data_IF_252796622913
#
_entry.id   IF_252796622913
#
_cell.length_a   1.000
_cell.length_b   1.000
_cell.length_c   1.000
_cell.angle_alpha   90.00
_cell.angle_beta   90.00
_cell.angle_gamma   90.00
#
_symmetry.space_group_name_H-M   'P 1'
#
loop_
_entity.id
_entity.type
_entity.pdbx_description
1 polymer ?
#
# COMPACT_ATOMS: atom_id res chain seq x y z
N UNK A 1 -22.42 -6.35 21.23
CA UNK A 1 -22.00 -5.46 19.58
C UNK A 1 -22.24 -6.56 18.69
N UNK A 2 -22.39 -6.51 17.77
CA UNK A 2 -22.17 -6.66 16.25
C UNK A 2 -20.99 -6.02 15.35
N UNK A 3 -19.68 -7.31 15.60
CA UNK A 3 -18.54 -7.19 14.92
C UNK A 3 -19.05 -6.83 13.00
N UNK A 4 -18.42 -5.32 12.65
CA UNK A 4 -18.44 -5.33 11.20
C UNK A 4 -17.80 -6.20 10.74
N UNK A 5 -17.55 -6.17 9.05
CA UNK A 5 -16.66 -6.81 8.54
C UNK A 5 -14.97 -6.04 8.50
N UNK A 6 -15.43 -4.62 8.13
CA UNK A 6 -14.44 -4.06 8.36
C UNK A 6 -13.57 -4.18 9.68
N UNK A 7 -14.14 -4.02 10.75
CA UNK A 7 -13.46 -4.32 11.75
C UNK A 7 -13.10 -5.63 11.87
N UNK A 8 -13.43 -7.08 11.56
CA UNK A 8 -12.78 -8.22 11.48
C UNK A 8 -11.68 -8.08 10.66
N UNK A 9 -11.67 -7.53 9.33
CA UNK A 9 -10.46 -7.48 8.31
C UNK A 9 -9.78 -6.36 8.77
N UNK A 10 -9.70 -5.13 9.88
CA UNK A 10 -8.80 -4.65 10.28
C UNK A 10 -7.94 -5.25 11.46
N UNK A 11 -8.74 -6.18 12.43
CA UNK A 11 -7.97 -6.41 13.38
C UNK A 11 -6.90 -8.24 12.60
N UNK A 12 -7.54 -8.89 11.90
CA UNK A 12 -6.76 -9.69 11.07
C UNK A 12 -5.53 -8.92 10.32
N UNK A 13 -5.83 -8.00 9.22
CA UNK A 13 -4.80 -6.79 9.19
C UNK A 13 -3.51 -6.82 10.32
N UNK A 14 -3.63 -6.40 11.36
CA UNK A 14 -2.93 -6.03 12.81
C UNK A 14 -2.60 -6.92 13.21
N UNK A 15 -3.35 -8.30 13.69
CA UNK A 15 -2.55 -9.42 14.18
C UNK A 15 -1.56 -10.05 12.84
N UNK A 16 -1.82 -10.09 12.02
CA UNK A 16 -0.89 -10.96 10.75
C UNK A 16 0.46 -9.95 11.03
N UNK A 17 0.00 -8.39 10.58
CA UNK A 17 1.16 -7.68 11.05
C UNK A 17 1.99 -7.39 11.74
N UNK A 18 1.49 -8.12 13.22
CA UNK A 18 2.58 -8.14 14.03
C UNK A 18 3.19 -9.33 14.36
N UNK A 19 2.72 -10.71 13.67
CA UNK A 19 3.04 -11.50 13.74
C UNK A 19 4.72 -11.45 12.82
N UNK A 20 4.13 -10.88 11.66
CA UNK A 20 5.30 -11.49 10.36
C UNK A 20 6.16 -10.04 10.56
N UNK A 21 6.18 -9.11 11.34
CA UNK A 21 7.12 -8.19 11.31
C UNK A 21 8.63 -8.82 12.46
N UNK A 22 7.38 -9.87 13.54
CA UNK A 22 8.41 -10.01 14.53
C UNK A 22 9.43 -11.18 14.18
N UNK A 23 8.37 -12.30 12.84
CA UNK A 23 9.19 -13.07 12.57
C UNK A 23 9.90 -12.57 11.41
N UNK A 24 10.03 -11.52 10.97
CA UNK A 24 11.05 -10.93 9.99
C UNK A 24 11.93 -10.02 10.63
N UNK A 25 11.88 -9.75 11.80
CA UNK A 25 13.01 -9.23 12.41
C UNK A 25 13.82 -9.73 13.13
N UNK A 26 13.22 -11.43 14.15
CA UNK A 26 13.92 -12.21 15.18
C UNK A 26 14.16 -13.32 13.74
N UNK A 27 14.05 -13.80 12.82
CA UNK A 27 13.81 -15.37 12.65
C UNK A 27 14.56 -14.81 10.93
N UNK A 28 14.20 -14.03 10.15
CA UNK A 28 14.28 -13.99 8.68
C UNK A 28 15.70 -12.99 8.65
N UNK A 29 16.12 -11.58 9.24
CA UNK A 29 16.74 -10.48 9.82
C UNK A 29 18.55 -11.69 9.78
N UNK A 30 18.55 -12.32 10.36
CA UNK A 30 19.65 -13.11 11.28
C UNK A 30 19.79 -13.76 9.69
N UNK A 31 18.97 -14.17 8.63
CA UNK A 31 19.70 -15.18 7.99
C UNK A 31 20.14 -14.49 6.69
N UNK A 32 19.70 -13.41 6.40
CA UNK A 32 19.82 -12.31 4.97
C UNK A 32 21.29 -11.32 5.45
N UNK A 33 21.27 -11.14 6.80
CA UNK A 33 22.27 -10.11 7.33
C UNK A 33 23.67 -11.20 8.43
N UNK A 34 24.08 -12.16 7.40
CA UNK A 34 24.96 -13.02 8.61
C UNK A 34 26.08 -12.23 9.01
N UNK A 35 26.09 -12.16 10.46
CA UNK A 35 27.30 -11.86 11.33
C UNK A 35 28.52 -12.51 11.01
N UNK A 36 29.80 -12.15 10.41
CA UNK A 36 31.23 -13.18 10.86
C UNK A 36 31.84 -12.55 9.60
N UNK A 37 33.08 -13.24 9.17
CA UNK A 37 33.84 -12.72 8.25
C UNK A 37 33.93 -14.19 7.07
N UNK A 38 34.54 -13.91 5.95
CA UNK A 38 35.04 -15.08 5.06
C UNK A 38 36.27 -15.00 4.54
N UNK A 39 37.46 -15.65 4.32
CA UNK A 39 38.49 -15.47 4.42
C UNK A 39 38.77 -15.75 2.37
N UNK A 40 39.14 -14.52 1.65
CA UNK A 40 39.25 -14.21 0.72
C UNK A 40 40.35 -15.40 -0.02
N UNK A 41 40.05 -15.28 -1.52
CA UNK A 41 41.33 -16.16 -1.91
C UNK A 41 42.34 -15.83 -2.64
N UNK A 42 43.10 -14.74 -1.95
CA UNK A 42 43.89 -13.85 -1.43
C UNK A 42 44.40 -14.02 0.38
N UNK A 43 43.92 -15.18 0.94
CA UNK A 43 44.23 -15.27 2.31
C UNK A 43 43.87 -14.03 3.18
N UNK A 44 43.40 -13.35 3.07
CA UNK A 44 42.80 -11.70 3.66
C UNK A 44 41.23 -12.71 4.11
N UNK A 45 41.20 -11.84 5.26
CA UNK A 45 39.80 -11.97 5.93
C UNK A 45 39.04 -10.70 6.07
N UNK A 46 37.65 -11.16 5.15
CA UNK A 46 36.77 -9.79 4.83
C UNK A 46 35.60 -10.46 5.35
N UNK A 47 34.94 -8.61 6.34
CA UNK A 47 33.79 -8.77 6.88
C UNK A 47 33.12 -9.26 6.22
N UNK A 48 32.16 -10.26 6.66
CA UNK A 48 30.29 -10.36 5.95
C UNK A 48 29.80 -9.50 5.20
N UNK A 49 29.82 -8.61 4.94
CA UNK A 49 29.34 -7.34 4.55
C UNK A 49 27.25 -7.86 3.69
N UNK A 50 26.58 -7.49 4.18
CA UNK A 50 24.99 -7.67 3.70
C UNK A 50 24.92 -7.10 2.10
N UNK A 51 24.75 -8.72 1.12
CA UNK A 51 25.02 -8.47 0.12
C UNK A 51 24.13 -7.49 -0.64
N UNK A 52 23.67 -7.65 -1.62
CA UNK A 52 22.62 -6.99 -2.44
C UNK A 52 21.35 -7.70 -2.45
N UNK A 53 20.19 -7.35 -2.50
CA UNK A 53 18.87 -7.44 -2.44
C UNK A 53 18.80 -8.45 -0.77
N UNK A 54 19.89 -7.76 0.12
CA UNK A 54 19.61 -9.27 1.50
C UNK A 54 18.47 -7.68 2.09
N UNK A 55 18.26 -7.13 2.00
CA UNK A 55 16.86 -6.43 2.82
C UNK A 55 16.02 -6.10 2.63
N UNK A 56 15.23 -7.21 1.84
CA UNK A 56 13.79 -7.97 1.85
C UNK A 56 13.16 -8.07 3.09
N UNK A 57 13.28 -8.61 4.24
CA UNK A 57 13.12 -8.58 5.48
C UNK A 57 12.84 -7.20 5.78
N UNK A 58 13.66 -6.14 5.67
CA UNK A 58 13.24 -4.65 6.50
C UNK A 58 12.06 -4.37 5.26
N UNK A 59 11.56 -4.41 4.07
CA UNK A 59 10.75 -4.36 3.05
C UNK A 59 9.27 -4.77 3.67
N UNK A 60 9.42 -6.40 4.21
CA UNK A 60 8.57 -7.04 5.07
C UNK A 60 7.97 -6.34 6.18
N UNK A 61 8.99 -6.00 6.94
CA UNK A 61 9.23 -5.20 8.57
C UNK A 61 8.29 -3.88 8.48
N UNK A 62 8.54 -3.12 6.75
CA UNK A 62 7.74 -2.22 6.87
C UNK A 62 6.01 -1.93 6.45
N UNK A 63 6.18 -3.12 5.34
CA UNK A 63 4.53 -3.58 4.80
C UNK A 63 4.12 -4.13 6.04
N UNK A 64 4.45 -4.58 7.33
CA UNK A 64 3.97 -5.23 8.09
C UNK A 64 3.24 -4.10 9.19
N UNK A 65 4.55 -2.91 9.27
CA UNK A 65 3.43 -1.80 10.27
C UNK A 65 2.84 -0.98 9.34
N UNK A 66 2.98 -0.62 8.25
CA UNK A 66 1.51 0.20 7.34
C UNK A 66 0.69 -0.55 6.88
N UNK A 67 0.67 -2.07 6.80
CA UNK A 67 -1.01 -3.04 7.11
C UNK A 67 -1.46 -3.10 8.69
N UNK A 68 -0.51 -2.91 10.12
CA UNK A 68 -1.32 -2.69 10.70
C UNK A 68 -1.72 -1.43 10.83
N UNK A 69 -0.74 0.13 10.64
CA UNK A 69 -1.74 1.19 10.33
C UNK A 69 -3.07 1.15 9.59
N UNK A 70 -3.12 0.35 8.59
CA UNK A 70 -4.28 -0.01 7.65
C UNK A 70 -5.62 -0.68 8.45
N UNK A 71 -5.03 -1.53 9.19
CA UNK A 71 -6.01 -1.84 9.80
C UNK A 71 -6.40 -1.04 11.30
N UNK A 72 -5.88 -0.49 11.68
CA UNK A 72 -5.96 0.80 12.70
C UNK A 72 -7.34 1.48 12.06
N UNK A 73 -7.07 1.83 11.02
CA UNK A 73 -7.63 2.78 10.04
C UNK A 73 -9.44 2.23 9.38
N UNK A 74 -9.39 0.81 9.48
CA UNK A 74 -10.47 -0.25 9.31
C UNK A 74 -11.27 0.09 10.50
N UNK A 75 -10.45 0.14 11.92
CA UNK A 75 -11.27 -0.32 13.17
C UNK A 75 -12.09 0.64 13.18
N UNK A 76 -10.89 1.94 13.55
CA UNK A 76 -11.24 3.56 14.02
C UNK A 76 -12.28 4.34 12.67
N UNK A 77 -11.92 4.34 11.61
CA UNK A 77 -12.44 4.87 10.84
C UNK A 77 -11.05 5.93 10.25
N UNK A 78 -11.94 6.58 8.94
CA UNK A 78 -10.78 7.72 8.44
C UNK A 78 -10.69 9.14 9.28
N UNK A 79 -11.46 9.48 10.40
CA UNK A 79 -11.24 10.86 10.74
C UNK A 79 -10.51 11.31 10.95
N UNK A 80 -10.08 12.42 11.58
CA UNK A 80 -8.70 13.18 11.55
C UNK A 80 -7.91 12.80 12.63
N UNK A 81 -9.00 12.60 13.51
CA UNK A 81 -7.93 11.64 15.50
C UNK A 81 -7.37 10.61 14.86
N UNK A 82 -8.33 9.78 13.92
CA UNK A 82 -7.96 8.30 13.70
C UNK A 82 -6.30 7.90 12.97
N UNK A 83 -6.53 9.20 11.93
CA UNK A 83 -5.65 9.41 11.19
C UNK A 83 -3.95 9.74 11.85
N UNK A 84 -4.34 11.02 12.61
CA UNK A 84 -2.67 11.38 13.19
C UNK A 84 -2.61 10.22 14.59
N UNK A 85 -3.50 9.73 14.93
CA UNK A 85 -2.74 8.54 16.23
C UNK A 85 -2.68 7.73 15.99
N UNK A 86 -3.04 7.17 14.37
CA UNK A 86 -2.48 6.08 13.49
C UNK A 86 -1.46 6.19 12.79
N UNK A 87 -0.83 7.67 12.21
CA UNK A 87 -0.08 7.89 11.77
C UNK A 87 1.31 7.87 12.70
N UNK A 88 1.06 8.51 13.69
CA UNK A 88 2.24 8.59 15.44
C UNK A 88 2.51 7.30 15.45
N UNK A 89 1.70 6.07 16.14
CA UNK A 89 1.83 4.99 16.00
C UNK A 89 2.70 4.62 15.59
N UNK A 90 2.22 4.47 14.05
CA UNK A 90 3.05 3.68 13.17
C UNK A 90 4.80 4.30 12.96
N UNK A 91 4.63 5.56 13.15
CA UNK A 91 6.09 6.22 13.42
C UNK A 91 6.89 5.96 15.06
N UNK A 92 6.25 5.95 15.28
CA UNK A 92 6.47 5.50 16.39
C UNK A 92 6.86 3.34 16.66
N UNK A 93 6.45 2.88 16.07
CA UNK A 93 6.48 1.49 15.42
C UNK A 93 8.05 1.51 14.87
N UNK A 94 7.58 2.16 13.71
CA UNK A 94 8.69 2.07 12.69
C UNK A 94 10.09 2.24 13.57
N UNK A 95 10.15 3.66 14.24
CA UNK A 95 11.36 3.70 15.32
C UNK A 95 12.19 2.77 16.20
N UNK A 96 10.66 1.93 16.80
CA UNK A 96 10.64 0.79 17.64
C UNK A 96 11.39 -0.35 16.35
N UNK A 97 11.45 -0.50 15.40
CA UNK A 97 12.10 -1.55 14.06
C UNK A 97 13.35 -0.84 13.84
N UNK A 98 13.81 -0.29 13.93
CA UNK A 98 15.10 0.40 14.20
C UNK A 98 15.94 0.21 15.67
N UNK A 99 15.44 0.41 16.62
CA UNK A 99 15.72 -0.18 17.65
C UNK A 99 16.14 -1.71 17.85
N UNK A 100 15.27 -2.36 17.50
CA UNK A 100 14.99 -3.72 17.04
C UNK A 100 16.33 -4.23 16.43
N UNK A 101 16.36 -3.44 14.91
CA UNK A 101 17.89 -3.80 14.17
C UNK A 101 18.83 -3.85 14.92
N UNK A 102 19.17 -2.84 15.47
CA UNK A 102 20.43 -2.38 16.80
C UNK A 102 20.38 -3.42 17.59
N UNK A 103 19.94 -4.17 18.25
CA UNK A 103 19.74 -5.13 19.13
C UNK A 103 19.74 -6.23 18.63
N UNK A 104 20.21 -6.92 17.16
CA UNK A 104 20.59 -7.89 16.81
C UNK A 104 19.85 -9.05 17.82
N UNK A 105 17.96 -8.76 17.62
CA UNK A 105 17.65 -9.92 18.32
C UNK A 105 17.41 -11.18 17.46
N UNK A 106 17.72 -11.91 18.04
CA UNK A 106 17.10 -13.65 17.36
C UNK A 106 16.59 -14.43 17.82
N UNK A 107 15.90 -15.54 16.99
CA UNK A 107 15.45 -16.69 18.15
C UNK A 107 13.91 -16.98 18.47
N UNK A 108 13.36 -17.53 18.41
CA UNK A 108 12.22 -18.10 18.70
C UNK A 108 11.28 -17.46 19.54
N UNK A 109 12.12 -17.32 21.15
CA UNK A 109 11.78 -16.53 22.15
C UNK A 109 11.52 -15.25 21.66
N UNK A 110 12.21 -14.83 21.34
CA UNK A 110 12.39 -13.54 20.59
C UNK A 110 10.87 -12.85 19.86
N UNK A 111 10.88 -13.82 18.85
CA UNK A 111 10.08 -13.63 18.11
C UNK A 111 8.84 -13.70 18.21
N UNK A 112 8.19 -14.71 19.94
CA UNK A 112 7.02 -14.35 20.48
C UNK A 112 6.62 -13.32 20.91
N UNK A 113 7.88 -12.81 21.96
CA UNK A 113 7.81 -11.72 22.80
C UNK A 113 7.34 -10.13 21.48
N UNK A 114 8.44 -10.41 20.95
CA UNK A 114 8.07 -9.09 19.95
C UNK A 114 6.64 -9.38 19.43
N UNK A 115 5.91 -10.17 19.12
CA UNK A 115 4.63 -10.70 18.45
C UNK A 115 3.84 -10.18 19.48
N UNK A 116 4.01 -10.73 20.73
CA UNK A 116 2.87 -10.30 21.97
C UNK A 116 3.05 -8.90 22.00
N UNK A 117 4.22 -8.28 22.09
CA UNK A 117 4.29 -6.52 22.80
C UNK A 117 3.39 -5.79 20.97
N UNK A 118 3.80 -6.59 20.05
CA UNK A 118 3.14 -5.54 18.73
C UNK A 118 2.13 -5.63 19.03
N UNK A 119 1.28 -6.63 19.16
CA UNK A 119 0.04 -7.23 19.44
C UNK A 119 -0.85 -6.22 20.60
N UNK A 120 -0.49 -6.11 21.58
CA UNK A 120 -0.49 -4.99 22.35
C UNK A 120 -0.38 -4.12 21.97
N UNK A 121 1.04 -3.34 21.10
CA UNK A 121 0.42 -2.28 20.85
C UNK A 121 -0.43 -1.78 19.68
N UNK A 122 -0.74 -2.44 19.03
CA UNK A 122 -1.83 -2.55 17.79
C UNK A 122 -2.87 -2.35 18.33
N UNK A 123 -3.44 -3.51 19.17
CA UNK A 123 -4.58 -3.30 20.09
C UNK A 123 -5.08 -1.99 20.38
N UNK A 124 -4.08 -1.47 21.53
CA UNK A 124 -4.21 -0.32 22.44
C UNK A 124 -4.35 0.68 21.18
N UNK A 125 -3.34 1.31 20.04
CA UNK A 125 -3.31 2.01 19.36
C UNK A 125 -4.90 2.22 18.59
N UNK A 126 -4.83 1.07 18.17
CA UNK A 126 -6.73 0.80 17.73
C UNK A 126 -7.71 1.21 18.65
N UNK A 127 -7.72 0.92 19.67
CA UNK A 127 -8.72 0.86 20.88
C UNK A 127 -8.92 2.64 20.76
N UNK A 128 -7.55 3.24 21.31
CA UNK A 128 -7.13 4.76 21.57
C UNK A 128 -8.13 5.26 20.04
N UNK A 129 -7.16 5.40 18.97
CA UNK A 129 -7.78 5.98 17.62
C UNK A 129 -9.64 6.14 17.19
N UNK A 130 -9.82 4.55 18.03
CA UNK A 130 -11.09 4.28 17.68
C UNK A 130 -12.25 5.36 18.82
N UNK A 131 -11.66 5.48 20.28
CA UNK A 131 -12.34 6.21 20.96
C UNK A 131 -12.23 7.68 20.91
N UNK A 132 -10.84 8.18 19.75
CA UNK A 132 -10.10 9.47 19.92
C UNK A 132 -11.67 9.75 18.78
N UNK A 133 -11.46 9.39 17.91
CA UNK A 133 -12.26 9.42 16.30
C UNK A 133 -14.20 9.65 16.67
N UNK A 134 -14.62 8.87 17.85
CA UNK A 134 -15.57 9.37 17.83
C UNK A 134 -16.92 8.60 16.73
N UNK A 135 -16.39 7.79 15.96
CA UNK A 135 -16.78 7.14 14.85
C UNK A 135 -16.76 8.15 13.82
N UNK A 136 -16.18 9.41 13.38
CA UNK A 136 -16.37 9.91 12.45
C UNK A 136 -15.52 9.36 11.48
N UNK A 137 -16.51 9.17 10.37
CA UNK A 137 -15.77 8.91 8.64
C UNK A 137 -15.30 10.30 8.06
N UNK A 138 -13.67 9.94 7.38
CA UNK A 138 -13.40 10.54 5.99
C UNK A 138 -13.87 10.98 5.67
N UNK A 139 -14.39 12.35 4.95
CA UNK A 139 -14.44 12.79 3.52
C UNK A 139 -14.11 11.83 2.25
N UNK A 140 -14.68 12.09 1.58
CA UNK A 140 -14.99 11.58 0.43
C UNK A 140 -13.36 11.28 -0.46
N UNK A 141 -12.25 12.88 -0.36
CA UNK A 141 -11.05 12.82 -0.80
C UNK A 141 -10.36 11.93 0.04
N UNK A 142 -10.38 11.75 1.70
CA UNK A 142 -9.47 11.33 2.75
C UNK A 142 -9.89 9.58 2.32
N UNK A 143 -11.37 8.74 1.99
CA UNK A 143 -11.21 8.09 1.60
C UNK A 143 -10.28 7.05 0.22
N UNK A 144 -10.74 8.14 -0.38
CA UNK A 144 -10.14 8.28 -1.75
C UNK A 144 -8.42 7.90 -1.44
N UNK A 145 -7.96 8.97 -0.90
CA UNK A 145 -6.54 8.48 -0.71
C UNK A 145 -5.77 7.35 -0.02
N UNK A 146 -6.50 7.06 1.00
CA UNK A 146 -6.19 6.07 2.02
C UNK A 146 -6.60 4.85 0.95
N UNK A 147 -7.71 4.55 0.26
CA UNK A 147 -8.22 3.11 -0.16
C UNK A 147 -7.04 2.89 -1.52
N UNK A 148 -6.83 4.40 -2.14
CA UNK A 148 -5.67 4.29 -3.34
C UNK A 148 -4.22 3.80 -2.43
N UNK A 149 -3.63 4.46 -1.37
CA UNK A 149 -2.46 4.07 -0.87
C UNK A 149 -2.60 2.80 -0.52
N UNK A 150 -3.38 2.07 0.18
CA UNK A 150 -3.32 0.73 0.43
C UNK A 150 -3.38 0.03 -0.87
N UNK A 151 -4.29 0.13 -2.06
CA UNK A 151 -3.90 -0.60 -3.51
C UNK A 151 -2.95 -0.23 -3.42
N UNK A 152 -1.66 1.07 -3.97
CA UNK A 152 -0.39 0.71 -3.97
C UNK A 152 0.44 -0.14 -3.31
N UNK A 153 0.13 -0.03 -1.74
CA UNK A 153 0.94 -1.03 -1.30
C UNK A 153 0.65 -2.09 -1.37
N UNK A 154 -0.52 -2.92 -1.78
CA UNK A 154 -0.49 -4.18 -2.44
C UNK A 154 0.13 -4.26 -3.51
N UNK A 155 0.40 -3.88 -4.25
CA UNK A 155 1.20 -3.82 -5.33
C UNK A 155 3.09 -3.80 -5.05
N UNK A 156 2.90 -2.89 -3.54
CA UNK A 156 4.48 -2.56 -3.44
C UNK A 156 4.54 -3.92 -2.72
N UNK A 157 3.96 -4.80 -2.04
CA UNK A 157 4.34 -5.73 -1.69
C UNK A 157 4.82 -7.48 -2.40
N UNK A 158 4.90 -6.72 -4.01
CA UNK A 158 5.23 -7.99 -4.88
C UNK A 158 6.43 -7.48 -4.69
N UNK A 159 7.41 -6.30 -4.57
CA UNK A 159 8.68 -5.74 -4.81
C UNK A 159 9.12 -6.14 -4.24
N UNK A 160 9.55 -6.96 -3.05
CA UNK A 160 10.57 -7.77 -2.11
C UNK A 160 11.09 -8.94 -3.15
N UNK A 161 12.34 -8.61 -3.44
CA UNK A 161 13.04 -9.85 -4.37
C UNK A 161 14.36 -10.65 -2.84
N UNK A 162 14.66 -11.64 -2.91
CA UNK A 162 16.10 -12.35 -2.29
C UNK A 162 17.10 -12.38 -3.15
N UNK A 163 18.10 -12.43 -2.87
CA UNK A 163 19.43 -12.18 -3.40
C UNK A 163 20.25 -12.71 -4.55
N UNK A 164 19.32 -14.05 -4.44
CA UNK A 164 19.60 -15.57 -5.00
C UNK A 164 19.94 -15.15 -6.61
N UNK A 165 21.32 -15.47 -6.59
CA UNK A 165 21.32 -15.31 -8.64
C UNK A 165 22.18 -16.45 -9.14
N UNK A 166 22.28 -17.81 -8.42
CA UNK A 166 22.68 -18.98 -8.41
C UNK A 166 21.67 -20.18 -8.23
N UNK A 167 22.33 -21.78 -8.03
CA UNK A 167 21.56 -22.93 -7.76
C UNK A 167 20.97 -22.64 -6.21
N UNK A 168 19.44 -22.27 -6.23
CA UNK A 168 18.67 -22.24 -4.82
C UNK A 168 19.17 -23.71 -3.85
N UNK A 169 19.72 -24.05 -3.18
CA UNK A 169 19.52 -24.49 -1.84
C UNK A 169 18.34 -24.82 -1.63
N UNK A 170 18.36 -26.01 -0.67
CA UNK A 170 16.96 -26.27 -0.58
C UNK A 170 16.29 -25.61 0.72
N UNK A 171 17.40 -24.97 1.69
CA UNK A 171 16.77 -23.68 2.44
C UNK A 171 15.97 -22.54 1.78
N UNK A 172 17.15 -22.24 1.32
CA UNK A 172 17.16 -20.98 0.19
C UNK A 172 15.49 -21.37 -1.00
N UNK A 173 15.01 -22.32 -1.21
CA UNK A 173 13.98 -22.55 -1.79
C UNK A 173 12.85 -22.10 -0.86
N UNK A 174 12.96 -22.60 0.05
CA UNK A 174 12.08 -23.03 1.22
C UNK A 174 12.10 -21.44 1.87
N UNK A 175 12.59 -20.66 1.53
CA UNK A 175 12.36 -19.40 2.20
C UNK A 175 12.10 -18.42 1.23
N UNK A 176 11.88 -18.79 -0.44
CA UNK A 176 11.21 -17.80 -1.44
C UNK A 176 10.19 -18.40 -1.38
N UNK A 177 9.59 -19.54 -0.93
CA UNK A 177 8.34 -20.46 -1.01
C UNK A 177 7.31 -19.53 0.14
N UNK A 178 8.42 -19.41 1.13
CA UNK A 178 8.00 -18.48 2.24
C UNK A 178 7.29 -16.99 2.08
N UNK A 179 8.57 -16.28 1.37
CA UNK A 179 8.58 -15.09 0.70
C UNK A 179 7.49 -14.92 0.26
N UNK A 180 7.09 -15.49 -1.15
CA UNK A 180 6.16 -15.27 -2.19
C UNK A 180 4.38 -15.47 -1.16
N UNK A 181 4.68 -16.43 -0.45
CA UNK A 181 3.52 -16.29 0.75
C UNK A 181 3.06 -15.27 1.47
N UNK A 182 3.91 -14.50 2.19
CA UNK A 182 4.03 -13.40 2.28
C UNK A 182 3.86 -12.27 1.74
N UNK A 183 3.84 -12.11 0.27
CA UNK A 183 3.79 -11.55 -0.83
C UNK A 183 2.74 -11.45 -1.11
N UNK A 184 1.96 -12.32 -1.51
CA UNK A 184 0.32 -12.53 -1.38
C UNK A 184 -0.54 -12.12 -1.00
N UNK A 185 -0.29 -12.82 0.72
CA UNK A 185 -0.65 -12.54 2.20
C UNK A 185 -0.84 -10.87 1.91
N UNK A 186 0.13 -10.18 1.99
CA UNK A 186 0.21 -8.55 1.81
C UNK A 186 -0.38 -8.19 0.98
N UNK A 187 -0.37 -8.07 -0.10
CA UNK A 187 -1.37 -7.88 -0.95
C UNK A 187 -2.90 -8.04 -1.21
N UNK A 188 -3.06 -9.42 -0.74
CA UNK A 188 -4.46 -9.49 -0.58
C UNK A 188 -5.11 -8.93 0.61
N UNK A 189 -4.22 -8.71 1.85
CA UNK A 189 -4.76 -7.72 2.89
C UNK A 189 -4.53 -6.39 2.83
N UNK A 190 -3.92 -6.04 2.28
CA UNK A 190 -3.86 -4.21 1.47
C UNK A 190 -4.60 -4.64 0.36
N UNK A 191 -5.17 -5.14 -0.71
CA UNK A 191 -6.16 -4.67 -1.59
C UNK A 191 -7.71 -4.88 -0.49
N UNK A 192 -7.79 -6.29 0.44
CA UNK A 192 -8.92 -5.67 1.38
C UNK A 192 -9.01 -4.58 1.67
N UNK A 193 -8.21 -3.93 2.66
CA UNK A 193 -8.20 -2.63 3.10
C UNK A 193 -8.59 -1.56 2.13
N UNK A 194 -8.33 -1.45 0.87
CA UNK A 194 -8.25 -0.44 0.37
C UNK A 194 -9.84 -0.76 -0.25
N UNK A 195 -10.31 -1.70 -0.33
CA UNK A 195 -11.94 -2.30 -0.57
C UNK A 195 -12.59 -1.63 1.15
N UNK A 196 -12.39 -2.11 1.87
CA UNK A 196 -12.67 -1.59 3.58
C UNK A 196 -12.74 0.49 3.87
N UNK A 197 -11.68 0.57 2.90
CA UNK A 197 -11.92 2.49 2.90
C UNK A 197 -12.60 2.87 2.29
N UNK A 198 -13.29 2.34 0.87
CA UNK A 198 -14.11 2.79 0.47
C UNK A 198 -15.59 3.01 0.87
N UNK A 199 -16.48 4.02 0.69
CA UNK A 199 -17.28 4.76 0.92
C UNK A 199 -18.36 3.49 0.16
N UNK A 200 -18.86 2.34 0.83
CA UNK A 200 -20.28 1.69 0.08
C UNK A 200 -19.63 0.16 -0.94
N UNK A 201 -20.03 -0.36 -0.73
CA UNK A 201 -20.07 -1.53 -2.41
C UNK A 201 -20.57 -0.99 -3.93
N UNK A 202 -19.62 -0.15 -4.31
CA UNK A 202 -19.89 -0.09 -5.94
C UNK A 202 -21.17 -1.12 -6.25
N UNK A 203 -21.80 -0.33 -6.80
CA UNK A 203 -23.81 -0.91 -7.54
C UNK A 203 -23.00 -1.80 -8.22
N UNK A 204 -21.90 -2.03 -8.66
CA UNK A 204 -21.57 -2.82 -9.85
C UNK A 204 -20.21 -3.82 -9.34
N UNK A 205 -20.72 -4.81 -8.29
CA UNK A 205 -19.63 -5.54 -7.17
C UNK A 205 -19.25 -6.30 -8.83
N UNK A 206 -20.01 -7.03 -10.10
CA UNK A 206 -19.10 -7.51 -10.75
C UNK A 206 -17.76 -6.32 -11.65
N UNK A 207 -18.23 -5.14 -11.83
CA UNK A 207 -16.84 -4.04 -12.50
C UNK A 207 -15.73 -4.99 -11.23
N UNK A 208 -15.93 -4.22 -9.61
CA UNK A 208 -14.76 -4.47 -8.86
C UNK A 208 -14.28 -5.76 -8.96
N UNK A 209 -15.75 -7.05 -9.01
CA UNK A 209 -14.52 -8.43 -8.91
C UNK A 209 -14.04 -8.57 -10.18
N UNK A 210 -14.49 -8.31 -11.67
CA UNK A 210 -14.03 -8.16 -13.02
C UNK A 210 -12.52 -7.28 -12.59
N UNK A 211 -12.56 -6.55 -12.06
CA UNK A 211 -10.79 -6.11 -11.99
C UNK A 211 -10.14 -6.40 -11.19
N UNK A 212 -10.47 -6.82 -9.77
CA UNK A 212 -9.30 -7.98 -9.15
C UNK A 212 -9.18 -8.74 -9.66
N UNK A 213 -10.32 -9.40 -10.40
CA UNK A 213 -10.02 -10.67 -11.03
C UNK A 213 -8.45 -10.59 -12.25
N UNK A 214 -8.96 -9.41 -12.69
CA UNK A 214 -7.96 -8.96 -14.06
C UNK A 214 -6.35 -8.90 -13.17
N UNK A 215 -6.96 -8.27 -12.15
CA UNK A 215 -5.38 -7.78 -11.20
C UNK A 215 -4.70 -9.18 -10.74
N UNK A 216 -5.72 -10.23 -10.37
CA UNK A 216 -5.34 -11.29 -9.60
C UNK A 216 -5.18 -12.34 -11.25
N UNK A 217 -5.24 -12.35 -12.24
CA UNK A 217 -4.75 -12.99 -13.08
C UNK A 217 -3.81 -12.50 -14.11
N UNK A 218 -3.35 -10.91 -13.90
CA UNK A 218 -2.12 -11.00 -13.85
C UNK A 218 -1.35 -10.78 -13.45
N UNK A 219 -1.08 -10.92 -11.83
CA UNK A 219 -0.25 -11.34 -10.74
C UNK A 219 -0.21 -12.99 -11.11
N UNK A 220 -0.92 -13.96 -11.45
CA UNK A 220 -0.80 -15.54 -11.49
C UNK A 220 -0.04 -15.46 -12.32
N UNK A 221 -0.24 -14.72 -14.23
CA UNK A 221 0.21 -14.84 -14.95
C UNK A 221 1.35 -14.80 -15.10
N UNK A 222 1.67 -13.82 -14.28
CA UNK A 222 3.74 -13.07 -13.89
C UNK A 222 3.98 -14.10 -13.09
N UNK A 223 3.52 -15.04 -12.50
CA UNK A 223 4.15 -15.66 -11.48
C UNK A 223 4.12 -17.07 -12.29
N UNK A 224 3.69 -17.47 -13.01
CA UNK A 224 3.38 -18.68 -14.70
C UNK A 224 4.75 -18.46 -15.46
N UNK A 225 4.83 -16.63 -15.55
CA UNK A 225 6.03 -16.51 -16.80
C UNK A 225 7.37 -16.06 -16.37
N UNK A 226 7.26 -15.84 -14.60
CA UNK A 226 8.82 -15.71 -14.42
C UNK A 226 9.81 -17.16 -13.68
N UNK A 227 8.37 -18.09 -13.85
CA UNK A 227 9.69 -19.33 -14.22
C UNK A 227 10.63 -19.62 -14.97
N UNK A 228 11.05 -18.86 -15.91
CA UNK A 228 12.18 -18.76 -16.79
C UNK A 228 13.38 -17.76 -16.31
N UNK A 229 14.10 -18.59 -16.56
CA UNK A 229 16.04 -17.80 -15.64
C UNK A 229 16.09 -16.57 -16.38
N UNK A 230 15.25 -16.00 -17.29
CA UNK A 230 15.62 -14.72 -17.48
C UNK A 230 14.11 -14.28 -17.76
N UNK A 231 13.48 -13.85 -16.58
CA UNK A 231 12.17 -12.84 -16.55
C UNK A 231 11.99 -11.83 -16.90
N UNK A 232 10.93 -11.17 -17.86
CA UNK A 232 11.49 -9.78 -17.91
C UNK A 232 11.55 -8.96 -16.83
N UNK A 233 12.41 -8.21 -16.96
CA UNK A 233 13.00 -6.76 -15.78
C UNK A 233 11.60 -6.80 -15.29
N UNK A 234 11.44 -6.84 -13.81
CA UNK A 234 10.45 -6.14 -12.86
C UNK A 234 10.02 -5.08 -12.99
N UNK A 235 10.45 -3.65 -13.90
CA UNK A 235 10.41 -2.56 -14.40
C UNK A 235 9.19 -2.39 -14.77
N UNK A 236 8.94 -3.23 -15.68
CA UNK A 236 8.36 -3.52 -17.60
C UNK A 236 6.37 -3.62 -17.03
N UNK A 237 6.70 -4.04 -15.88
CA UNK A 237 5.18 -4.89 -15.89
C UNK A 237 4.19 -4.01 -14.59
N UNK A 238 5.04 -3.57 -13.69
CA UNK A 238 4.98 -2.23 -12.77
C UNK A 238 3.61 -1.51 -13.29
N UNK A 239 4.14 -0.59 -14.15
CA UNK A 239 3.39 0.56 -14.43
C UNK A 239 1.72 -0.33 -15.44
N UNK A 240 1.58 -2.17 -15.77
CA UNK A 240 0.67 -2.22 -15.71
C UNK A 240 -0.17 -2.19 -15.01
N UNK A 241 0.41 -2.93 -14.27
CA UNK A 241 -0.75 -3.60 -12.68
C UNK A 241 -1.08 -2.10 -12.24
N UNK A 242 0.15 -1.22 -12.31
CA UNK A 242 -0.62 0.15 -11.83
C UNK A 242 -1.54 1.21 -12.32
N UNK A 243 -1.63 0.99 -13.58
CA UNK A 243 -2.91 1.43 -14.62
C UNK A 243 -3.94 0.70 -14.08
N UNK A 244 -3.85 -0.48 -14.00
CA UNK A 244 -5.19 -1.57 -13.99
C UNK A 244 -5.63 -1.23 -12.46
N UNK A 245 -4.73 -0.91 -11.55
CA UNK A 245 -5.19 -0.64 -10.22
C UNK A 245 -6.18 1.24 -10.09
N UNK A 246 -4.88 1.35 -10.60
CA UNK A 246 -5.88 3.18 -10.59
C UNK A 246 -7.22 3.36 -11.15
N UNK A 247 -7.57 2.34 -12.67
CA UNK A 247 -8.49 2.55 -13.50
C UNK A 247 -9.53 1.63 -12.37
N UNK A 248 -9.06 0.70 -11.98
CA UNK A 248 -10.27 0.30 -10.51
C UNK A 248 -10.49 0.55 -10.02
N UNK A 249 -9.80 1.38 -9.07
CA UNK A 249 -10.22 2.81 -8.12
C UNK A 249 -11.29 3.87 -8.34
N UNK A 250 -11.24 4.61 -9.23
CA UNK A 250 -11.51 5.46 -10.27
C UNK A 250 -12.56 4.99 -11.25
N UNK A 251 -12.65 3.65 -11.60
CA UNK A 251 -13.59 3.34 -12.35
C UNK A 251 -15.46 3.42 -12.55
N UNK A 252 -15.51 3.69 -10.84
CA UNK A 252 -17.18 3.76 -10.31
C UNK A 252 -17.35 5.38 -10.96
N UNK A 253 -16.68 6.43 -11.21
CA UNK A 253 -16.64 7.72 -11.17
C UNK A 253 -16.65 8.27 -12.76
N UNK A 254 -15.80 7.06 -12.84
CA UNK A 254 -15.64 7.47 -14.79
C UNK A 254 -16.82 7.23 -15.58
N UNK A 255 -17.55 9.00 -15.63
CA UNK A 255 -18.65 9.33 -16.58
C UNK A 255 -17.94 10.18 -17.69
N UNK A 256 -17.41 9.02 -19.17
CA UNK A 256 -16.78 9.58 -19.99
C UNK A 256 -15.94 9.14 -20.41
N UNK A 257 -15.17 9.52 -22.11
CA UNK A 257 -13.54 9.04 -22.47
C UNK A 257 -12.52 10.14 -21.69
N UNK A 258 -12.65 10.88 -21.66
CA UNK A 258 -11.71 12.24 -21.37
C UNK A 258 -11.77 11.73 -20.05
N UNK A 259 -11.84 11.57 -19.36
CA UNK A 259 -11.48 10.95 -18.09
C UNK A 259 -11.16 9.92 -17.89
N UNK A 260 -11.36 9.00 -18.71
CA UNK A 260 -10.70 7.40 -19.09
C UNK A 260 -9.29 7.64 -19.48
N UNK A 261 -9.18 8.51 -20.46
CA UNK A 261 -7.74 9.24 -20.99
C UNK A 261 -6.83 9.26 -19.70
N UNK A 262 -7.53 11.00 -19.22
CA UNK A 262 -6.44 11.37 -18.30
C UNK A 262 -6.43 10.47 -16.74
N UNK A 263 -6.50 9.72 -16.87
CA UNK A 263 -6.59 8.25 -15.64
C UNK A 263 -5.80 7.52 -16.32
N UNK A 264 -5.25 7.29 -17.77
CA UNK A 264 -4.12 6.54 -18.49
C UNK A 264 -2.40 6.92 -18.66
N UNK A 265 -3.47 8.33 -18.43
CA UNK A 265 -1.92 9.46 -18.77
C UNK A 265 -1.01 9.49 -17.44
N UNK A 266 -2.32 9.43 -16.78
CA UNK A 266 -1.56 9.75 -15.20
C UNK A 266 -1.35 8.22 -14.91
N UNK A 267 -2.25 7.34 -15.21
CA UNK A 267 -1.24 6.13 -15.18
C UNK A 267 0.14 5.86 -15.55
N UNK A 268 0.41 5.95 -16.53
CA UNK A 268 1.58 6.06 -17.28
C UNK A 268 2.88 7.08 -16.76
N UNK A 269 2.44 8.23 -16.96
CA UNK A 269 3.80 9.44 -16.86
C UNK A 269 3.65 9.10 -14.72
N UNK A 270 2.49 8.73 -13.94
CA UNK A 270 2.67 8.48 -12.49
C UNK A 270 3.64 7.24 -12.69
N UNK A 271 3.32 6.03 -13.04
CA UNK A 271 4.70 5.18 -12.94
C UNK A 271 6.05 5.53 -13.21
N UNK A 272 6.42 6.30 -14.57
CA UNK A 272 7.40 6.89 -14.55
C UNK A 272 7.86 7.72 -13.52
N UNK A 273 7.14 8.72 -12.98
CA UNK A 273 7.47 9.17 -11.88
C UNK A 273 8.25 8.76 -10.40
N UNK A 274 7.30 7.87 -10.19
CA UNK A 274 6.76 7.06 -9.14
C UNK A 274 8.25 5.70 -9.30
N UNK A 275 8.61 5.33 -10.19
CA UNK A 275 9.93 4.66 -10.70
C UNK A 275 10.95 5.66 -9.97
N UNK A 276 11.18 7.19 -10.65
CA UNK A 276 12.22 7.75 -10.44
C UNK A 276 12.16 8.11 -9.00
N UNK A 277 11.10 8.67 -7.94
CA UNK A 277 10.59 8.96 -6.98
C UNK A 277 10.98 7.33 -5.78
N UNK A 278 10.88 6.21 -6.44
CA UNK A 278 11.19 4.90 -6.10
C UNK A 278 13.03 4.94 -6.12
N UNK A 279 13.46 5.11 -6.97
CA UNK A 279 14.90 5.14 -6.85
C UNK A 279 15.67 6.25 -5.73
N UNK A 280 15.36 7.53 -6.35
CA UNK A 280 16.02 8.27 -5.63
C UNK A 280 15.47 8.71 -4.39
N UNK A 281 14.00 8.86 -3.91
CA UNK A 281 14.06 9.24 -2.55
C UNK A 281 13.83 7.54 -1.44
N UNK A 282 14.12 6.40 -2.06
CA UNK A 282 13.75 5.12 -1.69
C UNK A 282 15.56 4.93 -1.25
N UNK A 283 16.36 5.08 -2.46
CA UNK A 283 18.05 5.23 -2.17
C UNK A 283 17.91 6.08 -0.82
N UNK A 284 18.17 7.27 -0.59
CA UNK A 284 18.80 8.29 0.75
C UNK A 284 17.43 7.88 1.75
N UNK A 285 16.66 7.40 1.56
CA UNK A 285 16.06 6.97 2.41
C UNK A 285 16.13 5.63 3.23
N UNK A 286 16.41 4.48 2.45
CA UNK A 286 17.08 3.44 2.49
C UNK A 286 18.79 3.80 3.13
N UNK A 287 19.41 4.22 2.38
CA UNK A 287 21.12 4.76 3.64
C UNK A 287 20.78 5.30 4.68
N UNK A 288 19.80 6.47 4.76
CA UNK A 288 19.80 7.12 5.86
C UNK A 288 19.20 6.19 7.32
N UNK A 289 18.79 4.86 6.68
CA UNK A 289 17.83 4.32 7.89
C UNK A 289 18.93 3.20 8.31
N UNK A 290 19.30 2.69 7.40
CA UNK A 290 20.83 1.76 7.18
C UNK A 290 21.70 2.73 8.12
N UNK A 291 22.02 3.65 7.71
CA UNK A 291 23.30 4.58 8.51
C UNK A 291 22.49 4.65 10.09
N UNK A 292 21.30 4.62 9.91
CA UNK A 292 20.54 5.06 11.79
C UNK A 292 20.11 3.79 12.18
N UNK A 293 20.43 2.53 11.65
CA UNK A 293 20.52 1.35 12.14
C UNK A 293 21.75 1.38 12.69
N UNK A 294 23.18 1.95 12.14
CA UNK A 294 24.83 1.51 12.66
C UNK A 294 25.06 0.23 11.81
N UNK A 295 24.66 0.09 10.68
CA UNK A 295 24.68 -0.87 9.50
C UNK A 295 25.53 -0.10 8.32
N UNK A 296 26.65 -0.13 8.10
CA UNK A 296 27.54 0.11 7.02
C UNK A 296 26.70 0.37 5.46
N UNK A 297 26.30 1.40 4.80
CA UNK A 297 25.65 1.80 4.04
C UNK A 297 26.24 1.35 2.45
N UNK A 298 25.10 0.66 1.81
CA UNK A 298 25.65 -0.17 1.06
C UNK A 298 25.74 0.81 -0.36
N UNK A 299 27.04 0.28 -0.99
CA UNK A 299 27.15 1.29 -1.87
C UNK A 299 26.27 1.56 -3.19
N UNK A 300 25.86 2.95 -3.52
CA UNK A 300 24.92 3.13 -4.15
C UNK A 300 24.96 2.56 -5.43
N UNK A 301 24.93 1.59 -5.93
CA UNK A 301 24.98 0.79 -7.47
C UNK A 301 24.19 0.19 -6.95
N UNK A 302 23.85 -0.48 -5.77
CA UNK A 302 22.67 -1.65 -5.59
C UNK A 302 21.62 -0.65 -4.63
N UNK A 303 20.33 -1.19 -5.09
CA UNK A 303 18.85 -0.39 -4.57
C UNK A 303 18.35 -0.87 -2.88
N UNK A 304 19.30 -0.39 -2.26
CA UNK A 304 18.40 -0.27 -0.34
C UNK A 304 17.16 0.72 -0.84
N UNK A 305 16.20 0.12 -1.41
CA UNK A 305 15.09 0.81 -1.24
C UNK A 305 14.24 0.81 -0.36
N UNK A 306 13.95 1.88 0.32
CA UNK A 306 12.78 1.94 1.09
C UNK A 306 11.56 1.46 0.65
N UNK A 307 11.07 0.37 -0.37
CA UNK A 307 10.06 0.81 -1.15
C UNK A 307 8.68 0.70 -0.46
N UNK A 308 8.45 0.16 0.32
CA UNK A 308 6.79 0.53 1.04
C UNK A 308 6.94 1.68 1.33
N UNK A 309 8.06 2.39 1.95
CA UNK A 309 7.58 3.58 2.63
C UNK A 309 7.78 4.87 1.12
N UNK A 310 8.48 4.39 -0.13
CA UNK A 310 8.01 5.30 -1.44
C UNK A 310 7.15 5.23 -1.80
N UNK A 311 6.52 3.95 -2.04
CA UNK A 311 4.71 3.31 -2.25
C UNK A 311 3.88 4.15 -1.52
N UNK A 312 3.87 4.58 -0.04
CA UNK A 312 2.93 5.60 0.54
C UNK A 312 3.38 6.64 -0.05
N UNK A 313 4.15 7.38 -0.42
CA UNK A 313 4.25 8.84 -1.16
C UNK A 313 3.60 8.44 -2.36
N UNK A 314 4.12 7.89 -3.55
CA UNK A 314 3.26 7.28 -4.58
C UNK A 314 1.71 7.47 -4.84
N UNK A 315 1.55 6.08 -3.27
CA UNK A 315 -0.09 6.18 -3.65
C UNK A 315 -0.81 6.90 -3.34
N UNK A 316 -0.58 8.31 -1.90
CA UNK A 316 -0.98 9.49 -1.55
C UNK A 316 -0.88 10.27 -3.00
N UNK A 317 0.44 10.79 -3.77
CA UNK A 317 0.48 11.70 -4.76
C UNK A 317 -0.66 11.06 -6.06
N UNK A 318 -1.10 9.63 -6.19
CA UNK A 318 -1.55 9.45 -7.01
C UNK A 318 -3.05 9.34 -7.11
N UNK A 319 -3.59 9.04 -5.65
CA UNK A 319 -4.69 9.06 -5.35
C UNK A 319 -5.39 10.85 -5.16
N UNK A 320 -4.36 11.49 -5.00
CA UNK A 320 -4.71 12.96 -4.97
C UNK A 320 -5.31 13.09 -6.80
N UNK A 321 -4.21 13.06 -7.10
CA UNK A 321 -4.09 13.23 -9.04
C UNK A 321 -5.44 12.71 -9.54
N UNK A 322 -6.04 11.35 -9.39
CA UNK A 322 -7.12 11.01 -9.46
C UNK A 322 -8.26 10.90 -9.00
N UNK A 323 -7.69 11.38 -7.75
CA UNK A 323 -9.80 12.42 -7.39
C UNK A 323 -9.63 13.54 -8.01
N UNK A 324 -8.42 14.72 -8.23
CA UNK A 324 -9.12 15.82 -8.81
C UNK A 324 -9.41 15.67 -10.53
N UNK A 325 -9.08 14.67 -10.81
CA UNK A 325 -9.73 14.49 -12.21
C UNK A 325 -10.40 13.95 -12.54
N UNK A 326 -11.20 13.05 -11.53
CA UNK A 326 -12.93 12.50 -11.58
C UNK A 326 -13.34 12.81 -10.93
N UNK A 327 -13.25 14.35 -10.05
CA UNK A 327 -14.22 15.08 -9.62
C UNK A 327 -14.12 16.45 -10.05
N UNK A 328 -13.43 16.85 -11.16
CA UNK A 328 -13.81 17.84 -12.19
C UNK A 328 -15.39 17.84 -12.83
N UNK A 329 -15.66 16.98 -13.34
CA UNK A 329 -16.85 16.83 -14.30
C UNK A 329 -17.74 17.63 -13.33
N UNK A 330 -17.82 16.81 -11.93
CA UNK A 330 -19.12 16.99 -10.64
C UNK A 330 -19.46 18.67 -10.82
N UNK A 331 -18.24 19.46 -10.71
CA UNK A 331 -17.91 21.00 -10.74
C UNK A 331 -18.30 21.54 -11.49
N UNK A 332 -18.26 21.42 -12.93
CA UNK A 332 -18.60 22.07 -14.01
C UNK A 332 -20.08 21.61 -14.28
N UNK A 333 -20.96 20.19 -14.12
CA UNK A 333 -22.16 20.26 -14.32
C UNK A 333 -22.96 21.34 -13.13
N UNK A 334 -22.28 21.60 -11.91
CA UNK A 334 -22.78 22.24 -11.03
C UNK A 334 -22.82 23.64 -10.97
N UNK A 335 -21.83 24.59 -11.87
CA UNK A 335 -21.78 25.42 -11.87
C UNK A 335 -22.77 26.01 -13.58
N UNK A 336 -22.80 25.03 -14.39
CA UNK A 336 -23.64 25.06 -15.33
C UNK A 336 -24.85 25.30 -15.50
N UNK A 337 -25.06 24.76 -14.43
CA UNK A 337 -26.84 24.52 -13.25
C UNK A 337 -27.19 25.54 -12.94
N UNK A 338 -26.56 26.39 -12.18
CA UNK A 338 -26.75 27.88 -11.79
C UNK A 338 -26.89 29.07 -12.75
N UNK A 339 -26.41 28.77 -13.88
CA UNK A 339 -26.06 29.85 -14.81
C UNK A 339 -27.38 29.50 -15.35
N UNK A 340 -28.27 28.35 -15.93
CA UNK A 340 -29.23 28.50 -16.07
C UNK A 340 -30.20 28.51 -15.19
N UNK A 341 -30.64 29.84 -15.35
CA UNK A 341 -31.20 30.94 -14.47
C UNK A 341 -32.36 30.85 -13.78
N UNK A 342 -33.21 30.76 -12.49
CA UNK A 342 -34.14 30.12 -12.22
C UNK A 342 -35.15 30.18 -12.94
N UNK A 343 -35.66 29.39 -13.23
CA UNK A 343 -37.25 28.81 -13.85
C UNK A 343 -38.00 30.52 -14.05
N UNK A 344 -37.89 31.20 -14.83
CA UNK A 344 -38.73 32.97 -15.02
C UNK A 344 -40.15 31.88 -14.71
N UNK A 345 -40.56 32.55 -13.43
CA UNK A 345 -41.75 32.13 -12.61
C UNK A 345 -42.78 32.22 -13.74
N UNK A 346 -43.58 30.91 -14.59
CA UNK A 346 -44.67 31.16 -15.32
C UNK A 346 -45.52 32.00 -15.45
N UNK A 347 -45.43 32.90 -16.12
CA UNK A 347 -46.34 34.31 -15.90
C UNK A 347 -48.12 33.68 -15.76
N UNK A 348 -48.65 35.25 -15.07
CA UNK A 348 -49.97 34.47 -14.32
C UNK A 348 -50.46 34.33 -15.93
N UNK A 349 -51.29 32.98 -15.71
CA UNK A 349 -51.91 32.40 -16.61
C UNK A 349 -53.28 33.66 -17.31
N UNK A 350 -52.60 33.67 -18.69
CA UNK A 350 -53.88 34.05 -19.51
C UNK A 350 -55.10 33.61 -19.03
N UNK A 351 -55.86 34.91 -18.95
CA UNK A 351 -57.72 34.46 -18.54
C UNK A 351 -57.58 33.57 -19.65
N UNK A 352 -58.32 32.73 -19.83
CA UNK A 352 -59.03 31.92 -21.20
C UNK A 352 -60.00 32.83 -21.80
N UNK A 353 -59.71 33.06 -23.28
CA UNK A 353 -60.68 34.36 -23.86
C UNK A 353 -62.04 33.58 -24.06
N UNK A 354 -63.24 33.86 -23.64
CA UNK A 354 -64.71 33.28 -23.55
C UNK A 354 -65.00 32.95 -25.19
N UNK A 355 -65.17 31.55 -25.56
CA UNK A 355 -65.49 31.32 -27.33
C UNK A 355 -66.74 32.42 -27.52
N UNK A 356 -66.93 32.99 -28.14
CA UNK A 356 -67.92 34.03 -28.52
C UNK A 356 -68.89 32.67 -29.58
N UNK A 357 -69.79 32.11 -28.99
CA UNK A 357 -71.06 31.71 -29.98
C UNK A 357 -71.09 31.17 -30.77
N UNK A 358 -72.02 29.60 -30.73
CA UNK A 358 -72.87 29.17 -31.64
C UNK A 358 -73.87 28.36 -30.83
#
# INVERSE_FOLDING_TARGET
MRMTWRTACGWLSGLVAAVVWAVASARYMPIVQPTGSWLGDDGVTYPQLASNNTYWPRDVRHLAVLLALAGVLLIAGLGRRALVTGSVAAGGWLAADLLVDRLDLSGTVTVVLLAAAATVYFGATSLTAKRLSGGQDGGPLVRHVAAGTAAMLALASLLPVTPWIEHLSDAQLRIEIELMALKLGFATLFAVAAAGLLPRPVRNVRLTLGVTAVAVAAALAWICLTGSAMGPDFTQIMPVAFVAVVVAAAAPRINGTAPLLGLIFLGVFGAFASLAVLYLAGMLLGGALTGLAGNPPVNGADSDLATPLAAVVIGIGMSLASYLVTSAPTTAEAMGSETAGPAEPAGPATPAEPAAGA
#
